data_IF_562119623898
#
_entry.id   IF_562119623898
#
_cell.length_a   1.000
_cell.length_b   1.000
_cell.length_c   1.000
_cell.angle_alpha   90.00
_cell.angle_beta   90.00
_cell.angle_gamma   90.00
#
_symmetry.space_group_name_H-M   'P 1'
#
loop_
_entity.id
_entity.type
_entity.pdbx_description
1 polymer ?
#
# COMPACT_ATOMS: atom_id res chain seq x y z
N UNK A 1 -0.56 4.58 -23.61
CA UNK A 1 -0.03 5.41 -24.96
C UNK A 1 -1.14 4.82 -25.83
N UNK A 2 -2.16 3.92 -26.09
CA UNK A 2 -3.03 4.05 -27.19
C UNK A 2 -4.42 5.17 -27.09
N UNK A 3 -4.57 5.46 -26.21
CA UNK A 3 -5.58 6.54 -26.28
C UNK A 3 -5.10 7.63 -26.84
N UNK A 4 -3.83 8.24 -26.59
CA UNK A 4 -3.97 9.18 -26.61
C UNK A 4 -3.24 9.25 -28.74
N UNK A 5 -2.83 8.22 -28.62
CA UNK A 5 -2.46 8.29 -30.60
C UNK A 5 -3.51 7.90 -31.45
N UNK A 6 -4.34 7.62 -30.64
CA UNK A 6 -5.92 7.23 -31.40
C UNK A 6 -6.72 8.51 -31.75
N UNK A 7 -6.27 9.68 -30.79
CA UNK A 7 -7.14 10.95 -31.11
C UNK A 7 -6.15 11.62 -32.57
N UNK A 8 -5.09 11.77 -32.46
CA UNK A 8 -4.79 12.73 -33.78
C UNK A 8 -5.17 11.91 -35.28
N UNK A 9 -5.27 9.96 -35.01
CA UNK A 9 -5.47 8.98 -36.11
C UNK A 9 -7.28 8.79 -36.53
N UNK A 10 -7.97 9.70 -35.34
CA UNK A 10 -9.05 9.86 -35.60
C UNK A 10 -9.88 10.70 -35.79
N UNK A 11 -8.84 12.40 -35.83
CA UNK A 11 -9.13 13.49 -36.41
C UNK A 11 -8.77 12.90 -38.10
N UNK A 12 -7.29 12.79 -38.40
CA UNK A 12 -7.22 12.41 -39.77
C UNK A 12 -7.40 11.31 -40.33
N UNK A 13 -8.33 10.39 -39.86
CA UNK A 13 -9.40 9.54 -40.50
C UNK A 13 -10.81 10.43 -41.01
N UNK A 14 -11.23 11.16 -40.27
CA UNK A 14 -12.70 12.03 -40.39
C UNK A 14 -11.95 12.55 -41.13
N UNK A 15 -10.88 13.69 -41.67
CA UNK A 15 -10.66 14.56 -42.35
C UNK A 15 -10.17 13.90 -43.92
N UNK A 16 -10.07 12.75 -43.98
CA UNK A 16 -9.86 11.74 -45.02
C UNK A 16 -11.42 11.43 -45.51
N UNK A 17 -12.74 10.90 -45.32
CA UNK A 17 -13.68 10.60 -45.67
C UNK A 17 -14.50 12.04 -46.60
N UNK A 18 -14.66 12.17 -47.34
CA UNK A 18 -15.01 13.32 -48.30
C UNK A 18 -15.10 14.60 -47.47
N UNK A 19 -14.17 15.83 -47.90
CA UNK A 19 -14.23 16.82 -46.69
C UNK A 19 -14.80 17.04 -46.12
N UNK A 20 -15.06 16.76 -45.06
CA UNK A 20 -16.50 17.14 -43.86
C UNK A 20 -16.66 18.96 -43.64
N UNK A 21 -17.91 19.29 -43.94
CA UNK A 21 -17.87 20.54 -43.26
C UNK A 21 -17.60 20.88 -41.78
N UNK A 22 -17.78 20.21 -41.42
CA UNK A 22 -17.89 20.41 -40.09
C UNK A 22 -17.35 18.80 -39.09
N UNK A 23 -16.63 18.97 -38.47
CA UNK A 23 -15.83 17.82 -37.54
C UNK A 23 -15.98 18.00 -36.27
N UNK A 24 -16.73 17.23 -35.24
CA UNK A 24 -16.88 17.50 -33.60
C UNK A 24 -16.34 15.91 -32.97
N UNK A 25 -15.64 16.26 -32.16
CA UNK A 25 -14.54 15.01 -31.83
C UNK A 25 -15.44 14.83 -29.98
N UNK A 26 -16.05 13.83 -29.79
CA UNK A 26 -16.28 13.79 -28.30
C UNK A 26 -15.19 13.12 -27.77
N UNK A 27 -15.06 13.37 -26.13
CA UNK A 27 -14.16 13.11 -25.72
C UNK A 27 -14.95 12.96 -23.93
N UNK A 28 -14.93 11.88 -23.44
CA UNK A 28 -15.23 11.50 -21.94
C UNK A 28 -14.02 11.73 -21.21
N UNK A 29 -12.81 11.73 -21.11
CA UNK A 29 -11.52 12.44 -20.48
C UNK A 29 -11.73 13.62 -20.34
N UNK A 30 -12.28 14.82 -19.15
CA UNK A 30 -12.54 15.86 -19.47
C UNK A 30 -11.08 16.54 -19.00
N UNK A 31 -10.09 16.45 -18.60
CA UNK A 31 -9.04 17.07 -18.88
C UNK A 31 -8.23 16.51 -20.25
N UNK A 32 -8.58 15.35 -21.27
CA UNK A 32 -7.86 15.36 -22.29
C UNK A 32 -8.55 16.60 -22.91
N UNK A 33 -10.16 16.41 -23.15
CA UNK A 33 -10.80 18.18 -23.81
C UNK A 33 -10.07 19.11 -23.45
N UNK A 34 -9.96 18.99 -22.21
CA UNK A 34 -9.36 20.93 -21.73
C UNK A 34 -7.68 20.71 -22.30
N UNK A 35 -6.73 19.73 -22.49
CA UNK A 35 -5.36 19.74 -23.12
C UNK A 35 -5.95 20.03 -24.72
N UNK A 36 -6.67 20.36 -25.40
CA UNK A 36 -7.27 20.12 -26.76
C UNK A 36 -7.63 21.50 -27.02
N UNK A 37 -8.27 21.97 -26.44
CA UNK A 37 -8.76 23.14 -25.99
C UNK A 37 -7.86 24.49 -25.75
N UNK A 38 -7.12 24.13 -24.88
CA UNK A 38 -6.05 24.89 -24.30
C UNK A 38 -4.44 24.47 -24.31
N UNK A 39 -4.08 24.97 -23.06
CA UNK A 39 -2.75 24.56 -22.82
C UNK A 39 -2.49 22.71 -22.61
N UNK A 40 -1.61 22.11 -23.82
CA UNK A 40 -1.19 20.94 -23.49
C UNK A 40 -0.29 20.37 -22.75
N UNK A 41 -0.42 19.42 -22.22
CA UNK A 41 0.26 19.16 -21.23
C UNK A 41 1.68 18.17 -21.15
N UNK A 42 2.54 18.58 -20.06
CA UNK A 42 4.05 18.01 -20.21
C UNK A 42 4.02 16.43 -21.25
N UNK A 43 3.06 16.15 -20.52
CA UNK A 43 2.94 14.87 -21.36
C UNK A 43 2.33 14.55 -22.35
N UNK A 44 2.55 13.98 -23.44
CA UNK A 44 1.89 13.80 -24.74
C UNK A 44 1.81 14.76 -25.27
N UNK A 45 3.32 15.80 -25.10
CA UNK A 45 2.46 17.27 -25.77
C UNK A 45 2.51 17.33 -27.20
N UNK A 46 3.61 16.34 -27.81
CA UNK A 46 3.55 15.83 -29.38
C UNK A 46 1.88 15.79 -30.21
N UNK A 47 1.54 14.86 -29.60
CA UNK A 47 0.05 14.43 -29.98
C UNK A 47 -0.94 15.79 -29.65
N UNK A 48 -1.03 16.32 -28.67
CA UNK A 48 -2.00 17.45 -28.43
C UNK A 48 -1.76 18.80 -29.16
N UNK A 49 -0.83 19.05 -29.84
CA UNK A 49 0.08 20.20 -30.78
C UNK A 49 -0.44 19.82 -31.83
N UNK A 50 -0.17 17.98 -32.14
CA UNK A 50 -0.13 18.12 -33.72
C UNK A 50 -1.85 17.40 -34.08
N UNK A 51 -2.67 17.52 -32.76
CA UNK A 51 -3.97 17.66 -33.07
C UNK A 51 -4.79 18.86 -33.37
N UNK A 52 -4.03 19.49 -32.65
CA UNK A 52 -4.52 21.11 -32.48
C UNK A 52 -4.29 21.77 -33.75
N UNK A 53 -2.66 21.80 -34.41
CA UNK A 53 -2.59 22.08 -35.90
C UNK A 53 -3.60 21.53 -36.99
N UNK A 54 -4.41 19.78 -36.59
CA UNK A 54 -5.06 19.56 -37.83
C UNK A 54 -6.23 19.65 -37.35
N UNK A 55 -6.75 20.46 -36.64
CA UNK A 55 -7.88 21.06 -35.94
C UNK A 55 -8.17 22.82 -36.30
N UNK A 56 -6.84 23.57 -36.41
CA UNK A 56 -6.85 24.29 -37.11
C UNK A 56 -6.70 24.64 -38.68
N UNK A 57 -5.90 23.72 -38.77
CA UNK A 57 -5.72 23.77 -40.32
C UNK A 57 -7.26 23.42 -40.92
N UNK A 58 -7.96 22.57 -39.88
CA UNK A 58 -9.24 22.28 -41.08
C UNK A 58 -10.79 23.61 -40.46
N UNK A 59 -10.46 24.26 -39.54
CA UNK A 59 -10.97 25.49 -39.45
C UNK A 59 -12.49 24.88 -38.67
N UNK A 60 -13.16 23.92 -38.65
CA UNK A 60 -14.32 23.57 -38.40
C UNK A 60 -14.26 22.59 -37.58
N UNK A 61 -13.34 22.48 -36.63
CA UNK A 61 -13.47 21.05 -35.96
C UNK A 61 -13.93 21.91 -34.36
N UNK A 62 -14.96 20.94 -33.59
CA UNK A 62 -15.39 21.41 -32.23
C UNK A 62 -15.39 19.90 -31.32
N UNK A 63 -14.55 20.32 -30.50
CA UNK A 63 -14.51 19.46 -29.23
C UNK A 63 -15.74 19.68 -28.03
N UNK A 64 -16.15 18.20 -27.70
CA UNK A 64 -17.24 17.86 -26.64
C UNK A 64 -16.82 16.96 -26.15
N UNK A 65 -17.23 17.60 -24.54
CA UNK A 65 -16.89 16.51 -23.39
C UNK A 65 -18.51 16.02 -23.83
N UNK A 66 -18.41 14.24 -23.00
CA UNK A 66 -19.38 13.35 -23.37
C UNK A 66 -19.48 12.42 -22.00
N UNK A 67 -20.47 12.20 -21.23
CA UNK A 67 -20.22 11.50 -19.76
C UNK A 67 -19.71 10.12 -20.06
N UNK A 68 -18.86 9.50 -19.64
CA UNK A 68 -18.08 8.15 -19.48
C UNK A 68 -19.39 6.69 -19.02
N UNK A 69 -19.28 6.17 -19.46
CA UNK A 69 -19.95 4.77 -18.98
C UNK A 69 -21.36 5.10 -18.92
N UNK A 70 -21.50 5.90 -19.42
CA UNK A 70 -23.57 5.83 -19.57
C UNK A 70 -24.07 5.82 -20.45
N UNK A 71 -23.55 4.40 -21.53
CA UNK A 71 -24.59 3.79 -22.26
C UNK A 71 -23.98 4.55 -23.52
N UNK A 72 -23.37 5.64 -24.20
CA UNK A 72 -23.58 6.04 -25.13
C UNK A 72 -22.87 5.04 -26.70
N UNK A 73 -23.31 4.65 -27.27
CA UNK A 73 -23.36 3.75 -27.96
C UNK A 73 -21.88 3.97 -28.58
N UNK A 74 -21.04 5.41 -28.91
CA UNK A 74 -20.43 5.57 -29.95
C UNK A 74 -19.10 5.57 -29.40
N UNK A 75 -19.29 6.28 -27.39
CA UNK A 75 -18.66 6.04 -26.66
C UNK A 75 -17.48 4.68 -26.26
N UNK A 76 -19.07 3.90 -25.70
CA UNK A 76 -18.78 3.17 -25.53
C UNK A 76 -17.89 1.61 -26.67
N UNK A 77 -18.16 1.84 -28.02
CA UNK A 77 -17.40 1.09 -28.90
C UNK A 77 -16.15 1.91 -29.01
N UNK A 78 -15.86 3.47 -28.65
CA UNK A 78 -14.38 3.80 -28.94
C UNK A 78 -13.97 3.21 -27.86
N UNK A 79 -14.39 3.13 -26.69
CA UNK A 79 -13.66 2.49 -24.86
C UNK A 79 -13.52 1.10 -25.69
N UNK A 80 -14.37 -0.18 -26.13
CA UNK A 80 -14.31 -0.92 -26.58
C UNK A 80 -12.96 -1.71 -27.55
N UNK A 81 -12.79 -0.42 -28.13
CA UNK A 81 -11.39 -0.89 -29.46
C UNK A 81 -10.30 0.12 -28.76
N UNK A 82 -10.15 0.93 -27.73
CA UNK A 82 -8.64 1.30 -26.88
C UNK A 82 -8.23 0.43 -26.14
N UNK A 83 -9.42 -0.49 -25.14
CA UNK A 83 -9.10 -1.47 -24.67
C UNK A 83 -8.61 -2.78 -25.44
N UNK A 84 -9.28 -3.13 -26.99
CA UNK A 84 -8.49 -4.47 -28.06
C UNK A 84 -7.09 -3.69 -28.10
N UNK A 85 -6.85 -2.69 -28.32
CA UNK A 85 -5.60 -1.82 -28.37
C UNK A 85 -4.75 -1.77 -27.02
N UNK A 86 -4.79 -2.06 -25.94
CA UNK A 86 -3.93 -2.39 -25.11
C UNK A 86 -3.58 -3.41 -24.64
N UNK A 87 -4.54 -4.05 -25.80
CA UNK A 87 -3.86 -5.66 -25.82
C UNK A 87 -2.89 -5.75 -27.02
N UNK A 88 -2.71 -5.14 -27.82
CA UNK A 88 -1.75 -5.01 -28.83
C UNK A 88 -0.29 -5.17 -28.09
N UNK A 89 0.30 -6.10 -28.89
CA UNK A 89 2.12 -5.72 -28.43
C UNK A 89 2.48 -4.14 -28.84
N UNK A 90 3.02 -3.36 -27.53
CA UNK A 90 3.61 -2.49 -28.16
C UNK A 90 4.64 -2.23 -29.52
N UNK A 91 4.89 -1.48 -30.06
CA UNK A 91 5.85 -1.13 -31.53
C UNK A 91 7.51 -2.37 -31.04
N UNK A 92 8.34 -2.54 -31.26
CA UNK A 92 9.66 -2.85 -31.07
C UNK A 92 10.13 -1.69 -30.29
N UNK A 93 10.20 -0.62 -31.21
CA UNK A 93 11.06 0.50 -31.04
C UNK A 93 10.24 1.71 -29.89
N UNK A 94 9.67 1.20 -29.23
CA UNK A 94 8.61 1.63 -28.65
C UNK A 94 9.22 1.85 -26.86
N UNK A 95 9.74 3.79 -26.96
CA UNK A 95 10.26 4.19 -26.03
C UNK A 95 8.92 4.27 -24.55
N UNK A 96 9.82 3.60 -23.37
CA UNK A 96 8.64 4.03 -22.42
C UNK A 96 8.59 4.95 -21.67
N UNK A 97 7.09 5.55 -21.63
CA UNK A 97 6.62 6.78 -21.19
C UNK A 97 7.22 7.52 -19.66
N UNK A 98 7.71 8.87 -19.86
CA UNK A 98 7.92 9.29 -18.21
C UNK A 98 7.07 8.54 -16.97
N UNK A 99 5.77 8.64 -17.11
CA UNK A 99 4.64 7.92 -16.34
C UNK A 99 5.26 6.64 -16.06
N UNK A 100 5.60 5.79 -16.71
CA UNK A 100 5.92 4.35 -16.81
C UNK A 100 7.27 4.57 -15.71
N UNK A 101 7.95 5.20 -16.31
CA UNK A 101 9.58 5.34 -15.51
C UNK A 101 9.74 6.14 -14.73
N UNK A 102 8.80 6.58 -13.64
CA UNK A 102 8.34 7.49 -12.61
C UNK A 102 7.57 6.30 -11.83
N UNK A 103 6.89 5.17 -11.98
CA UNK A 103 6.47 3.93 -11.58
C UNK A 103 7.21 3.10 -11.55
N UNK A 104 8.23 2.83 -12.20
CA UNK A 104 9.15 1.83 -11.88
C UNK A 104 10.39 2.55 -10.94
N UNK A 105 10.35 3.55 -10.96
CA UNK A 105 11.73 4.27 -10.26
C UNK A 105 11.00 4.22 -8.63
N UNK A 106 9.07 5.14 -8.57
CA UNK A 106 9.17 4.25 -7.06
C UNK A 106 9.04 2.52 -6.78
N UNK A 107 8.56 2.24 -7.36
CA UNK A 107 8.43 0.84 -7.04
C UNK A 107 9.90 -0.02 -6.42
N UNK A 108 10.95 0.79 -7.14
CA UNK A 108 11.84 -0.91 -7.10
C UNK A 108 12.41 -0.38 -6.02
N UNK A 109 12.69 0.78 -4.83
CA UNK A 109 13.40 0.61 -4.05
C UNK A 109 12.34 -0.11 -2.55
N UNK A 110 11.19 0.27 -3.19
CA UNK A 110 10.11 -1.01 -1.96
C UNK A 110 10.63 -2.22 -2.66
N UNK A 111 9.94 -2.62 -3.60
CA UNK A 111 10.92 -4.09 -4.32
C UNK A 111 12.10 -4.56 -3.17
N UNK A 112 12.87 -4.07 -3.22
CA UNK A 112 14.42 -4.24 -3.22
C UNK A 112 14.66 -4.23 -1.75
N UNK A 113 13.56 -3.33 -0.46
CA UNK A 113 13.68 -3.70 0.85
C UNK A 113 12.76 -4.37 1.27
N UNK A 114 12.05 -4.86 0.36
CA UNK A 114 10.92 -6.11 0.65
C UNK A 114 11.73 -7.14 0.38
N UNK A 115 12.36 -7.27 -0.55
CA UNK A 115 13.24 -8.75 -0.73
C UNK A 115 14.50 -8.74 0.36
N UNK A 116 15.03 -7.76 1.02
CA UNK A 116 16.05 -7.61 1.66
C UNK A 116 15.51 -7.98 3.08
N UNK A 117 14.82 -7.56 3.43
CA UNK A 117 13.62 -7.83 4.61
C UNK A 117 13.37 -9.36 5.15
N UNK A 118 12.92 -10.00 3.52
CA UNK A 118 12.68 -11.50 3.51
C UNK A 118 14.00 -12.19 3.72
N UNK A 119 15.03 -11.83 3.22
CA UNK A 119 16.48 -12.75 3.62
C UNK A 119 16.70 -12.39 4.66
N UNK A 120 16.83 -11.05 5.44
CA UNK A 120 17.77 -10.70 6.87
C UNK A 120 16.45 -11.13 7.65
N UNK A 121 15.45 -10.69 7.80
CA UNK A 121 14.29 -10.72 8.75
C UNK A 121 14.43 -11.29 10.34
N UNK A 122 14.86 -10.95 11.39
CA UNK A 122 15.05 -11.72 12.34
C UNK A 122 14.60 -12.64 12.50
N UNK A 123 15.02 -14.10 12.81
CA UNK A 123 13.99 -15.25 13.20
C UNK A 123 12.88 -15.35 14.28
N UNK A 124 13.01 -13.85 15.18
CA UNK A 124 11.93 -13.89 15.67
C UNK A 124 10.61 -12.93 14.94
N UNK A 125 10.91 -12.09 14.34
CA UNK A 125 10.06 -11.61 13.00
C UNK A 125 9.39 -12.57 12.43
N UNK A 126 10.05 -13.59 11.76
CA UNK A 126 9.69 -15.20 11.27
C UNK A 126 8.52 -15.68 11.95
N UNK A 127 8.48 -16.01 13.36
CA UNK A 127 8.22 -17.11 14.00
C UNK A 127 6.90 -16.50 14.42
N UNK A 128 6.88 -14.79 14.86
CA UNK A 128 5.97 -14.08 14.71
C UNK A 128 4.86 -13.83 13.41
N UNK A 129 5.24 -13.93 12.61
CA UNK A 129 4.32 -13.77 11.35
C UNK A 129 4.40 -12.42 11.10
N UNK A 130 5.09 -11.56 11.83
CA UNK A 130 5.25 -10.19 11.09
C UNK A 130 5.77 -9.93 10.06
N UNK A 131 4.89 -9.35 8.88
CA UNK A 131 5.37 -8.93 7.91
C UNK A 131 5.60 -7.52 7.52
N UNK A 132 6.67 -7.23 6.55
CA UNK A 132 7.03 -6.18 6.30
C UNK A 132 5.66 -5.13 5.46
N UNK A 133 5.40 -4.22 6.90
CA UNK A 133 4.41 -3.03 6.47
C UNK A 133 5.19 -1.77 5.89
N UNK A 134 4.95 -1.94 4.58
CA UNK A 134 5.39 -0.05 4.25
C UNK A 134 4.58 0.49 3.58
N UNK A 135 3.22 0.67 4.75
CA UNK A 135 2.33 1.72 4.95
C UNK A 135 2.07 1.91 6.64
N UNK A 136 1.50 2.29 7.00
CA UNK A 136 1.14 3.10 8.86
C UNK A 136 0.16 1.63 9.48
N UNK A 137 1.50 1.09 10.27
CA UNK A 137 0.74 -0.48 10.82
C UNK A 137 0.06 -0.17 11.80
N UNK A 138 -1.02 -1.00 12.71
CA UNK A 138 -2.27 -0.50 13.32
C UNK A 138 -1.87 -0.61 14.18
N UNK A 139 -0.71 -0.90 15.14
CA UNK A 139 -0.76 -1.17 16.36
C UNK A 139 0.18 0.77 16.76
N UNK A 140 0.77 1.14 15.91
CA UNK A 140 0.43 2.74 16.08
C UNK A 140 -0.63 3.17 16.64
N UNK A 141 -1.79 2.86 16.49
CA UNK A 141 -3.29 3.26 17.33
C UNK A 141 -3.20 3.12 18.62
N UNK A 142 -2.34 2.40 19.53
CA UNK A 142 -2.10 1.75 20.63
C UNK A 142 -1.81 2.97 21.58
N UNK A 143 -2.39 3.14 22.94
CA UNK A 143 -1.72 3.95 24.12
C UNK A 143 -0.02 3.21 24.35
N UNK A 144 0.68 4.93 23.71
CA UNK A 144 1.95 4.56 24.58
C UNK A 144 2.55 3.54 24.98
N UNK A 145 2.21 3.00 26.56
CA UNK A 145 2.35 2.14 27.56
C UNK A 145 2.16 0.72 27.21
N UNK A 146 1.32 0.61 26.47
CA UNK A 146 1.14 -0.73 25.02
C UNK A 146 1.62 -1.67 24.33
N UNK A 147 1.93 0.24 23.45
CA UNK A 147 2.78 -0.31 21.88
C UNK A 147 4.07 -0.32 22.60
N UNK A 148 4.99 0.64 23.62
CA UNK A 148 6.01 -0.27 24.28
C UNK A 148 5.93 -1.21 24.74
N UNK A 149 5.16 -2.38 25.41
CA UNK A 149 5.10 -3.48 25.66
C UNK A 149 4.99 -4.66 25.22
N UNK A 150 4.13 -3.90 23.64
CA UNK A 150 3.88 -4.99 22.67
C UNK A 150 5.10 -4.67 21.82
N UNK A 151 6.61 -3.88 21.40
CA UNK A 151 7.14 -4.15 21.04
C UNK A 151 8.55 -4.27 21.62
N UNK A 152 8.24 -4.16 23.08
CA UNK A 152 9.47 -4.80 23.57
C UNK A 152 9.20 -6.45 23.62
N UNK A 153 8.23 -6.99 23.86
CA UNK A 153 8.17 -8.37 23.87
C UNK A 153 7.90 -8.88 22.13
N UNK A 154 7.62 -7.96 21.00
CA UNK A 154 8.25 -8.46 19.63
C UNK A 154 9.47 -8.50 19.46
N UNK A 155 10.38 -7.42 20.34
CA UNK A 155 12.13 -7.78 20.11
C UNK A 155 12.90 -7.98 21.01
N UNK A 156 12.22 -8.90 22.06
CA UNK A 156 12.86 -9.37 22.81
C UNK A 156 13.73 -8.12 23.79
N UNK A 157 13.59 -6.92 23.63
CA UNK A 157 14.27 -5.98 24.29
C UNK A 157 13.43 -5.53 25.20
N UNK A 158 14.47 -4.19 26.16
CA UNK A 158 13.83 -3.84 27.69
C UNK A 158 14.10 -4.89 29.03
N UNK A 159 12.78 -5.04 29.54
CA UNK A 159 12.73 -5.37 30.99
C UNK A 159 12.45 -6.93 31.19
N UNK A 160 13.04 -7.77 30.22
CA UNK A 160 13.53 -9.21 30.13
C UNK A 160 14.39 -9.36 31.00
N UNK A 161 14.57 -10.55 32.12
CA UNK A 161 15.18 -11.17 32.62
C UNK A 161 16.83 -11.12 31.68
N UNK A 162 16.65 -11.77 30.41
CA UNK A 162 17.78 -11.85 29.08
C UNK A 162 17.78 -11.02 28.90
N UNK A 163 17.50 -9.77 28.51
CA UNK A 163 17.94 -8.26 28.45
C UNK A 163 19.12 -7.47 29.38
N UNK A 164 18.41 -8.04 30.62
CA UNK A 164 19.46 -6.79 31.38
C UNK A 164 20.31 -8.15 31.77
N UNK A 165 20.51 -9.28 31.84
CA UNK A 165 21.76 -10.27 31.90
C UNK A 165 22.83 -9.57 30.65
N UNK A 166 22.32 -10.05 29.22
CA UNK A 166 23.16 -9.53 28.55
C UNK A 166 23.81 -7.97 28.31
N UNK A 167 23.02 -7.34 29.29
CA UNK A 167 24.32 -6.00 29.16
C UNK A 167 24.68 -5.73 30.74
N UNK A 168 24.47 -6.64 31.70
CA UNK A 168 24.63 -6.97 33.15
C UNK A 168 24.32 -5.27 34.20
N UNK A 169 22.79 -5.84 33.50
CA UNK A 169 22.34 -4.37 34.66
C UNK A 169 22.21 -4.87 35.91
N UNK A 170 22.71 -4.68 37.11
CA UNK A 170 22.75 -5.11 38.41
C UNK A 170 21.49 -4.91 39.44
N UNK A 171 20.69 -3.90 39.24
CA UNK A 171 19.61 -3.52 39.73
C UNK A 171 18.18 -3.54 39.01
N UNK A 172 18.26 -3.93 38.09
CA UNK A 172 16.96 -4.81 37.54
C UNK A 172 16.72 -5.91 37.86
N UNK A 173 15.07 -6.11 38.27
CA UNK A 173 14.57 -6.62 38.79
C UNK A 173 14.15 -7.97 37.60
N UNK A 174 14.98 -9.06 37.46
CA UNK A 174 14.76 -9.81 36.90
C UNK A 174 13.78 -10.94 36.52
N UNK A 175 12.92 -10.82 37.55
CA UNK A 175 11.11 -11.77 38.23
C UNK A 175 10.67 -10.81 38.21
N UNK A 176 9.15 -11.49 37.73
CA UNK A 176 7.55 -11.21 38.38
C UNK A 176 7.83 -11.48 39.62
N UNK A 177 6.59 -10.47 40.29
CA UNK A 177 5.99 -10.41 41.26
C UNK A 177 5.36 -11.72 41.93
N UNK A 178 5.03 -12.82 40.32
CA UNK A 178 4.81 -13.70 40.58
C UNK A 178 5.76 -14.95 40.75
N UNK A 179 6.76 -14.76 41.10
CA UNK A 179 8.27 -15.54 40.99
C UNK A 179 8.60 -16.65 40.14
N UNK A 180 8.24 -15.89 39.23
CA UNK A 180 8.89 -16.65 37.66
C UNK A 180 9.91 -15.36 36.64
N UNK A 181 10.65 -15.62 36.23
CA UNK A 181 11.42 -15.10 35.39
C UNK A 181 10.86 -14.06 33.96
N UNK A 182 11.23 -12.63 34.22
CA UNK A 182 10.69 -12.11 33.02
C UNK A 182 10.86 -12.54 31.35
N UNK A 183 9.78 -12.93 30.98
CA UNK A 183 10.20 -13.40 29.24
C UNK A 183 8.96 -12.40 28.69
N UNK A 184 9.00 -12.20 27.72
CA UNK A 184 8.24 -11.64 26.21
C UNK A 184 7.07 -12.39 26.28
N UNK A 185 6.89 -13.76 26.55
CA UNK A 185 5.13 -14.21 26.78
C UNK A 185 5.19 -14.61 28.23
N UNK A 186 5.63 -13.49 29.08
CA UNK A 186 4.98 -14.17 30.67
C UNK A 186 3.42 -13.31 31.08
N UNK A 187 3.34 -12.42 30.09
CA UNK A 187 2.00 -12.31 29.95
C UNK A 187 0.88 -13.35 29.56
N UNK A 188 1.35 -14.43 29.13
CA UNK A 188 0.15 -15.54 28.87
C UNK A 188 -0.01 -16.28 30.00
N UNK A 189 1.42 -17.24 30.53
CA UNK A 189 1.49 -17.75 31.48
C UNK A 189 1.33 -17.64 33.25
N UNK A 190 1.42 -15.98 33.17
CA UNK A 190 1.55 -15.43 34.83
C UNK A 190 0.56 -15.95 35.62
N UNK A 191 0.80 -16.72 36.73
CA UNK A 191 -0.34 -17.28 38.26
C UNK A 191 -0.78 -16.16 38.52
N UNK A 192 -0.48 -14.94 38.89
CA UNK A 192 -1.59 -14.00 39.44
C UNK A 192 -2.06 -13.54 38.38
N UNK A 193 -2.48 -13.69 36.66
CA UNK A 193 -3.55 -12.99 36.37
C UNK A 193 -4.53 -14.08 36.55
N UNK A 194 -5.75 -13.65 37.15
CA UNK A 194 -6.95 -14.43 37.30
C UNK A 194 -7.50 -15.01 35.92
N UNK A 195 -8.12 -16.38 36.20
CA UNK A 195 -8.37 -17.33 35.20
C UNK A 195 -9.38 -16.62 34.10
N UNK A 196 -10.37 -15.42 34.03
CA UNK A 196 -10.98 -14.94 33.39
C UNK A 196 -10.59 -13.62 32.22
N UNK A 197 -9.31 -13.68 32.73
CA UNK A 197 -8.47 -12.49 31.97
C UNK A 197 -7.58 -13.24 31.14
N UNK A 198 -7.23 -14.45 31.21
CA UNK A 198 -6.14 -15.43 30.45
C UNK A 198 -7.03 -15.95 28.91
N UNK A 199 -5.90 -15.70 27.90
CA UNK A 199 -6.15 -16.15 26.76
C UNK A 199 -6.52 -17.78 26.60
N UNK A 200 -7.07 -18.49 25.88
CA UNK A 200 -7.66 -19.37 25.61
C UNK A 200 -5.80 -19.93 24.53
N UNK A 201 -5.10 -20.91 25.46
CA UNK A 201 -3.63 -20.99 24.46
C UNK A 201 -4.05 -22.78 23.62
N UNK A 202 -5.26 -23.21 23.67
CA UNK A 202 -5.55 -24.67 22.97
C UNK A 202 -5.60 -24.31 21.09
N UNK A 203 -4.89 -24.96 20.52
CA UNK A 203 -4.55 -26.09 20.74
C UNK A 203 -3.14 -26.25 20.77
N UNK A 204 -2.82 -25.18 20.05
CA UNK A 204 -0.87 -24.94 20.58
C UNK A 204 -0.27 -24.02 21.35
N UNK A 205 -0.23 -23.36 22.49
CA UNK A 205 0.65 -22.56 23.26
C UNK A 205 0.76 -21.81 22.86
N UNK A 206 2.06 -22.69 22.01
CA UNK A 206 3.23 -21.39 21.14
C UNK A 206 2.35 -20.61 19.80
N UNK A 207 1.65 -21.24 19.36
CA UNK A 207 1.31 -20.61 18.22
C UNK A 207 0.60 -19.68 19.06
N UNK A 208 -0.72 -19.62 19.92
CA UNK A 208 -1.48 -18.80 20.30
C UNK A 208 -0.68 -17.86 20.64
N UNK A 209 0.60 -18.17 21.39
CA UNK A 209 1.29 -16.65 21.82
C UNK A 209 1.87 -15.99 20.73
N UNK A 210 2.22 -16.72 19.96
CA UNK A 210 3.18 -15.81 18.80
C UNK A 210 2.66 -15.08 17.78
N UNK A 211 0.93 -15.68 18.08
CA UNK A 211 -0.45 -14.85 16.45
C UNK A 211 -0.30 -13.66 18.09
N UNK A 212 -0.56 -13.40 19.69
CA UNK A 212 -1.09 -12.61 19.84
C UNK A 212 0.19 -11.45 20.34
N UNK A 213 1.09 -11.82 19.96
CA UNK A 213 2.34 -10.91 20.08
C UNK A 213 2.64 -10.48 18.78
N UNK A 214 2.49 -11.59 17.49
CA UNK A 214 2.25 -10.79 16.29
C UNK A 214 1.20 -10.07 15.41
N UNK A 215 0.75 -10.52 15.13
CA UNK A 215 -0.43 -9.63 14.04
C UNK A 215 -1.70 -9.38 14.58
N UNK A 216 -1.93 -10.85 15.88
CA UNK A 216 -3.12 -10.62 16.30
C UNK A 216 -3.13 -9.94 17.59
N UNK A 217 -2.52 -8.89 17.67
CA UNK A 217 -2.13 -7.86 18.71
C UNK A 217 -3.08 -7.27 19.70
N UNK A 218 -4.35 -7.56 19.09
CA UNK A 218 -5.24 -6.87 20.02
C UNK A 218 -5.21 -7.95 21.42
N UNK A 219 -4.98 -9.61 21.06
CA UNK A 219 -5.09 -10.30 22.14
C UNK A 219 -4.08 -9.84 23.20
N UNK A 220 -3.02 -9.66 22.93
CA UNK A 220 -2.12 -9.11 24.05
C UNK A 220 -2.69 -7.65 24.50
N UNK A 221 -3.07 -6.81 24.16
CA UNK A 221 -3.64 -5.97 24.74
C UNK A 221 -4.91 -6.01 25.37
N UNK A 222 -5.21 -6.75 25.22
CA UNK A 222 -6.96 -7.32 25.50
C UNK A 222 -6.56 -7.66 27.02
N UNK A 223 -5.39 -8.91 27.06
CA UNK A 223 -4.95 -9.79 28.12
C UNK A 223 -4.37 -8.29 29.10
N UNK A 224 -3.35 -8.10 28.54
CA UNK A 224 -2.61 -6.66 29.67
C UNK A 224 -3.23 -5.45 30.20
N UNK A 225 -4.50 -4.92 29.54
CA UNK A 225 -5.58 -4.23 29.85
C UNK A 225 -6.41 -4.62 31.39
N UNK A 226 -6.98 -6.21 30.85
CA UNK A 226 -8.17 -6.50 31.38
C UNK A 226 -7.29 -7.31 32.80
N UNK A 227 -5.77 -7.59 33.04
CA UNK A 227 -5.32 -8.36 34.21
C UNK A 227 -4.63 -6.87 34.96
N UNK A 228 -4.23 -5.75 34.26
CA UNK A 228 -3.47 -4.72 34.78
C UNK A 228 -2.09 -5.23 34.65
N UNK A 229 -1.85 -6.33 33.56
CA UNK A 229 -0.65 -7.15 34.25
C UNK A 229 0.94 -6.34 34.20
N UNK A 230 1.37 -5.10 33.64
CA UNK A 230 2.00 -4.18 33.16
C UNK A 230 2.21 -3.13 34.48
N UNK A 231 1.42 -3.12 35.52
CA UNK A 231 0.62 -1.71 36.04
C UNK A 231 0.96 -2.21 37.61
N UNK A 232 0.86 -3.55 37.88
CA UNK A 232 0.46 -4.29 39.12
C UNK A 232 0.79 -5.44 39.17
N UNK A 233 1.00 -6.58 38.56
CA UNK A 233 1.51 -7.89 38.45
C UNK A 233 2.53 -7.61 37.89
N UNK A 234 3.40 -7.25 37.04
CA UNK A 234 4.93 -7.51 36.49
C UNK A 234 5.02 -6.45 36.02
N UNK A 235 5.76 -6.01 37.17
CA UNK A 235 6.03 -3.97 37.03
C UNK A 235 7.41 -3.75 36.42
N UNK A 236 7.75 -2.50 35.53
CA UNK A 236 8.61 -2.44 35.43
C UNK A 236 9.94 -2.49 36.74
N UNK A 237 11.38 -2.76 36.28
CA UNK A 237 12.76 -2.46 36.80
C UNK A 237 13.36 -1.48 36.21
#
# INVERSE_FOLDING_TARGET
MAVRRNMVAGLRAALGLSAPERVVVCLDNLAAAACLQGMPSDSSQKEFLEFQALAVAHGATEIRWTPGHTNIPGNEQADALAKAGTSQPDPADALPTLAYLRKVARRRPKDAFKARWEASAPQQYRILDLDLMTGHPPELTLPGPLLHHLLAARTQHWDFAEYHERFNHDDARLTCSCGRRKEPKHLFYCRKIAPRHRMRLAPSPSAAVNRAIGRDFDQFVKVAKASSFFGTICLRH
#
